data_IF_132052116264
#
_entry.id   IF_132052116264
#
_cell.length_a   1.000
_cell.length_b   1.000
_cell.length_c   1.000
_cell.angle_alpha   90.00
_cell.angle_beta   90.00
_cell.angle_gamma   90.00
#
_symmetry.space_group_name_H-M   'P 1'
#
loop_
_entity.id
_entity.type
_entity.pdbx_description
1 polymer ?
#
# COMPACT_ATOMS: atom_id res chain seq x y z
N UNK A 1 -23.05 10.72 4.37
CA UNK A 1 -22.94 11.70 3.24
C UNK A 1 -23.23 10.85 1.98
N UNK A 2 -24.13 10.53 1.07
CA UNK A 2 -23.66 9.77 -0.30
C UNK A 2 -22.02 9.83 -1.46
N UNK A 3 -21.66 11.66 -1.09
CA UNK A 3 -20.73 11.30 -1.75
C UNK A 3 -19.45 10.96 -1.17
N UNK A 4 -19.77 10.95 0.04
CA UNK A 4 -18.76 10.08 1.18
C UNK A 4 -18.39 8.85 1.01
N UNK A 5 -19.78 7.96 0.72
CA UNK A 5 -19.65 6.70 0.24
C UNK A 5 -19.15 6.47 -0.87
N UNK A 6 -19.81 6.79 -2.02
CA UNK A 6 -19.01 6.98 -3.18
C UNK A 6 -17.80 7.37 -3.45
N UNK A 7 -17.02 8.38 -3.19
CA UNK A 7 -15.79 8.91 -2.81
C UNK A 7 -14.36 8.34 -2.18
N UNK A 8 -14.84 7.28 -0.92
CA UNK A 8 -13.70 6.53 -0.39
C UNK A 8 -12.86 5.94 -1.14
N UNK A 9 -12.05 6.30 -1.02
CA UNK A 9 -10.73 5.39 -1.64
C UNK A 9 -10.33 4.16 -0.61
N UNK A 10 -9.55 3.11 -1.48
CA UNK A 10 -9.55 1.98 -0.97
C UNK A 10 -7.85 1.50 -0.59
N UNK A 11 -7.42 0.85 0.15
CA UNK A 11 -6.26 0.11 0.40
C UNK A 11 -6.26 -1.07 0.95
N UNK A 12 -5.02 -1.30 0.39
CA UNK A 12 -5.32 -3.05 0.20
C UNK A 12 -3.59 -2.82 1.68
N UNK A 13 -3.92 -3.90 2.53
CA UNK A 13 -2.86 -3.45 3.51
C UNK A 13 -1.98 -5.25 3.37
N UNK A 14 -1.16 -5.48 3.08
CA UNK A 14 0.25 -6.57 2.96
C UNK A 14 0.79 -6.98 4.34
N UNK A 15 0.37 -7.55 5.34
CA UNK A 15 1.30 -8.09 6.05
C UNK A 15 1.13 -9.44 6.74
N UNK A 16 2.22 -9.99 7.16
CA UNK A 16 1.54 -11.29 7.86
C UNK A 16 1.16 -11.07 9.18
N UNK A 17 1.00 -10.28 10.08
CA UNK A 17 0.80 -10.03 11.29
C UNK A 17 -0.20 -9.38 11.62
N UNK A 18 -0.97 -10.67 11.85
CA UNK A 18 -3.01 -10.01 12.29
C UNK A 18 -3.08 -8.78 13.21
N UNK A 19 -1.96 -8.40 14.38
CA UNK A 19 -2.61 -7.59 15.48
C UNK A 19 -1.70 -6.53 14.49
N UNK A 20 -1.17 -6.22 13.64
CA UNK A 20 -0.75 -5.21 12.87
C UNK A 20 -1.51 -4.85 11.88
N UNK A 21 -2.36 -5.51 11.48
CA UNK A 21 -3.32 -5.50 10.45
C UNK A 21 -4.10 -4.89 11.64
N UNK A 22 -4.89 -5.35 12.22
CA UNK A 22 -5.86 -4.80 13.00
C UNK A 22 -5.55 -3.54 13.41
N UNK A 23 -4.35 -3.57 14.35
CA UNK A 23 -4.31 -1.96 14.62
C UNK A 23 -4.11 -0.91 13.43
N UNK A 24 -3.68 -1.48 12.50
CA UNK A 24 -3.44 -0.52 11.17
C UNK A 24 -4.89 -0.14 10.48
N UNK A 25 -5.97 -1.29 10.22
CA UNK A 25 -7.65 -1.01 9.67
C UNK A 25 -7.95 -0.16 10.72
N UNK A 26 -8.06 -0.35 12.24
CA UNK A 26 -8.66 0.42 13.39
C UNK A 26 -8.04 2.34 12.68
N UNK A 27 -7.02 2.81 12.65
CA UNK A 27 -6.15 3.75 12.21
C UNK A 27 -6.93 4.44 11.27
N UNK A 28 -7.18 3.37 10.01
CA UNK A 28 -7.82 3.83 8.69
C UNK A 28 -8.86 3.93 8.12
N UNK A 29 -10.24 2.75 8.79
CA UNK A 29 -11.53 2.49 8.47
C UNK A 29 -12.33 3.86 8.38
N UNK A 30 -12.00 4.44 9.08
CA UNK A 30 -12.91 6.05 9.54
C UNK A 30 -12.91 6.50 8.01
N UNK A 31 -11.38 6.28 7.43
CA UNK A 31 -11.72 7.59 6.20
C UNK A 31 -11.17 6.43 4.73
N UNK A 32 -10.82 5.12 4.70
CA UNK A 32 -10.80 4.42 3.96
C UNK A 32 -11.47 3.04 3.74
N UNK A 33 -11.66 2.35 2.76
CA UNK A 33 -12.09 0.65 2.47
C UNK A 33 -10.60 0.33 2.99
N UNK A 34 -10.71 -0.42 3.49
CA UNK A 34 -9.22 -1.44 3.76
C UNK A 34 -9.78 -2.37 3.73
N UNK A 35 -8.79 -3.26 2.88
CA UNK A 35 -8.89 -4.75 2.51
C UNK A 35 -7.48 -5.03 3.00
N UNK A 36 -7.33 -6.55 3.80
CA UNK A 36 -6.58 -7.02 4.63
C UNK A 36 -6.26 -8.33 3.64
N UNK A 37 -4.74 -8.85 3.81
CA UNK A 37 -4.08 -9.89 3.21
C UNK A 37 -2.89 -10.31 3.76
N UNK A 38 -2.58 -11.70 4.23
CA UNK A 38 -1.41 -11.93 5.46
C UNK A 38 -0.25 -12.64 4.31
N UNK A 39 0.04 -12.67 3.51
CA UNK A 39 0.86 -13.20 2.76
C UNK A 39 1.30 -12.45 0.97
N UNK A 40 2.15 -12.27 0.58
CA UNK A 40 2.69 -11.98 -0.83
C UNK A 40 1.61 -12.98 -1.59
N UNK A 41 1.28 -14.29 -1.71
CA UNK A 41 0.18 -15.08 -2.46
C UNK A 41 -0.81 -14.75 -2.13
N UNK A 42 -1.39 -14.26 -1.29
CA UNK A 42 -2.65 -13.58 -0.86
C UNK A 42 -2.59 -12.14 -1.68
N UNK A 43 -1.98 -11.25 -1.76
CA UNK A 43 -1.97 -10.43 -2.14
C UNK A 43 -2.03 -10.44 -3.78
N UNK A 44 -1.18 -11.20 -4.32
CA UNK A 44 -1.24 -11.54 -5.71
C UNK A 44 -2.26 -12.28 -6.03
N UNK A 45 -3.15 -13.04 -5.33
CA UNK A 45 -4.12 -13.55 -5.94
C UNK A 45 -5.32 -12.50 -5.95
N UNK A 46 -5.06 -11.65 -4.49
CA UNK A 46 -6.24 -10.29 -4.64
C UNK A 46 -6.19 -9.62 -5.75
N UNK A 47 -4.63 -9.32 -6.16
CA UNK A 47 -4.71 -7.99 -7.44
C UNK A 47 -4.83 -8.86 -8.41
N UNK A 48 -4.52 -10.18 -8.53
CA UNK A 48 -5.09 -10.66 -9.93
C UNK A 48 -6.13 -11.10 -10.39
N UNK A 49 -7.13 -11.06 -9.54
CA UNK A 49 -8.49 -11.35 -10.30
C UNK A 49 -9.43 -9.82 -11.07
N UNK A 50 -8.87 -8.73 -10.59
CA UNK A 50 -8.82 -7.81 -11.52
C UNK A 50 -10.53 -6.97 -11.09
N UNK A 51 -10.88 -7.70 -9.85
CA UNK A 51 -12.47 -7.36 -9.57
C UNK A 51 -12.10 -5.92 -8.45
N UNK A 52 -10.95 -5.76 -7.78
CA UNK A 52 -10.51 -4.48 -6.80
C UNK A 52 -9.54 -4.31 -7.47
N UNK A 53 -9.48 -2.70 -7.87
CA UNK A 53 -8.11 -2.31 -8.03
C UNK A 53 -7.92 -1.34 -6.84
N UNK A 54 -7.06 -1.21 -5.77
CA UNK A 54 -7.19 -0.70 -4.73
C UNK A 54 -5.97 0.72 -5.18
N UNK A 55 -6.72 1.78 -4.31
CA UNK A 55 -6.32 3.00 -4.39
C UNK A 55 -4.62 3.07 -3.84
N UNK A 56 -3.89 2.14 -2.95
CA UNK A 56 -3.39 2.29 -2.76
C UNK A 56 -2.51 1.38 -1.77
N UNK A 57 -1.28 0.74 -2.03
CA UNK A 57 -1.18 -0.74 -1.18
C UNK A 57 -0.18 -0.27 -0.44
N UNK A 58 -0.62 -1.29 1.04
CA UNK A 58 0.73 -1.05 2.38
C UNK A 58 1.16 -1.99 2.32
N UNK A 59 2.45 -2.52 2.22
CA UNK A 59 3.48 -3.30 1.40
C UNK A 59 4.45 -3.66 2.95
N UNK A 60 4.33 -4.65 3.91
CA UNK A 60 5.32 -5.24 4.50
C UNK A 60 6.38 -5.84 3.73
N UNK A 61 7.55 -5.72 4.60
CA UNK A 61 8.75 -6.09 3.60
C UNK A 61 9.22 -7.83 4.47
N UNK A 62 8.89 -7.69 5.71
CA UNK A 62 9.37 -8.63 6.60
C UNK A 62 8.29 -9.67 6.63
N UNK A 63 8.09 -10.96 5.17
CA UNK A 63 7.22 -11.86 5.56
C UNK A 63 7.63 -13.26 5.07
N UNK A 64 7.30 -13.99 5.79
CA UNK A 64 7.88 -16.04 5.51
C UNK A 64 7.49 -15.97 3.71
N UNK A 65 8.04 -16.63 3.36
CA UNK A 65 8.26 -17.13 1.89
C UNK A 65 8.06 -16.83 0.78
N UNK A 66 7.44 -15.49 0.60
CA UNK A 66 7.91 -13.94 -0.04
C UNK A 66 7.32 -13.00 0.76
N UNK A 67 8.90 -12.19 0.28
CA UNK A 67 8.35 -10.95 1.18
C UNK A 67 8.24 -9.92 0.25
N UNK A 68 8.49 -8.54 0.82
CA UNK A 68 7.59 -7.39 0.42
C UNK A 68 8.33 -7.00 -0.79
N UNK A 69 9.73 -7.49 -1.08
CA UNK A 69 10.30 -6.75 -2.35
C UNK A 69 9.90 -8.15 -3.36
N UNK A 70 10.17 -8.94 -3.30
CA UNK A 70 9.36 -9.73 -4.12
C UNK A 70 7.63 -9.64 -4.51
N UNK A 71 7.09 -9.11 -3.68
CA UNK A 71 5.76 -8.74 -4.01
C UNK A 71 5.97 -7.34 -4.88
N UNK A 72 6.52 -6.61 -4.51
CA UNK A 72 6.38 -5.31 -5.51
C UNK A 72 6.86 -5.46 -6.47
N UNK A 73 7.81 -6.78 -6.90
CA UNK A 73 8.40 -6.79 -8.49
C UNK A 73 7.44 -7.51 -8.82
N UNK A 74 6.88 -8.35 -8.71
CA UNK A 74 5.37 -9.02 -9.17
C UNK A 74 4.36 -8.27 -9.69
N UNK A 75 4.25 -6.84 -8.08
CA UNK A 75 3.02 -6.25 -8.90
C UNK A 75 3.15 -5.41 -9.72
N UNK A 76 4.37 -4.86 -9.80
CA UNK A 76 5.14 -3.89 -11.38
C UNK A 76 4.97 -4.59 -12.87
N UNK A 77 4.54 -6.19 -12.34
CA UNK A 77 4.20 -6.45 -13.83
C UNK A 77 2.88 -6.29 -14.03
N UNK A 78 1.81 -5.99 -13.43
CA UNK A 78 0.17 -6.57 -13.57
C UNK A 78 0.05 -4.65 -14.12
N UNK A 79 -0.20 -4.50 -15.41
CA UNK A 79 -0.48 -3.63 -15.99
C UNK A 79 -1.46 -2.66 -15.55
N UNK A 80 -2.69 -3.23 -14.93
CA UNK A 80 -3.67 -2.63 -14.34
C UNK A 80 -3.13 -1.75 -12.97
N UNK A 81 -2.47 -2.08 -12.24
CA UNK A 81 -1.84 -1.42 -11.64
C UNK A 81 -0.63 -0.90 -11.46
N UNK A 82 -0.22 -0.07 -12.74
CA UNK A 82 0.86 0.83 -13.18
C UNK A 82 0.63 1.90 -12.52
N UNK A 83 -0.44 2.58 -12.41
CA UNK A 83 -0.56 3.34 -11.73
C UNK A 83 -0.95 3.54 -9.90
N UNK A 84 -0.83 2.41 -9.42
CA UNK A 84 -1.13 2.21 -8.03
C UNK A 84 -0.01 2.50 -6.98
N UNK A 85 -0.07 3.19 -6.80
CA UNK A 85 1.31 3.59 -5.25
C UNK A 85 1.34 2.24 -4.81
N UNK A 86 2.53 2.20 -4.39
CA UNK A 86 2.68 1.20 -3.53
C UNK A 86 3.75 2.04 -2.02
N UNK A 87 3.32 1.78 -0.98
CA UNK A 87 4.06 2.40 0.43
C UNK A 87 4.19 1.32 0.92
N UNK A 88 5.86 1.18 1.49
CA UNK A 88 6.59 -0.14 2.34
C UNK A 88 5.97 0.36 3.28
N UNK A 89 5.98 -0.78 4.43
CA UNK A 89 5.19 -0.15 5.80
C UNK A 89 5.68 -1.69 6.47
N UNK A 90 6.74 -1.55 7.32
CA UNK A 90 8.01 -2.19 8.08
C UNK A 90 8.68 -2.18 9.06
N UNK A 91 9.22 -2.79 9.85
CA UNK A 91 9.90 -2.61 11.00
C UNK A 91 11.32 -2.87 10.55
N UNK A 92 11.74 -2.88 9.46
CA UNK A 92 12.62 -2.59 8.71
C UNK A 92 13.17 -1.39 8.64
N UNK A 93 14.19 -0.74 9.54
CA UNK A 93 14.77 0.15 9.39
C UNK A 93 16.23 0.35 9.37
N UNK A 94 16.45 0.38 7.97
CA UNK A 94 17.90 0.72 7.76
C UNK A 94 17.80 1.27 5.84
N UNK A 95 18.55 2.25 6.19
CA UNK A 95 18.87 3.34 5.08
C UNK A 95 18.95 2.50 3.81
N UNK A 96 19.56 1.68 3.40
CA UNK A 96 19.87 1.05 2.34
C UNK A 96 17.99 0.70 1.32
N UNK A 97 17.69 0.25 2.91
CA UNK A 97 15.89 -0.32 2.67
C UNK A 97 15.29 0.63 1.91
N UNK A 98 15.52 1.82 2.45
CA UNK A 98 14.66 2.74 2.43
C UNK A 98 14.86 3.52 0.74
N UNK A 99 16.21 3.37 0.34
CA UNK A 99 17.20 3.84 -0.57
C UNK A 99 16.64 2.67 -1.70
N UNK A 100 16.23 1.28 -1.70
CA UNK A 100 16.14 0.75 -2.27
C UNK A 100 14.33 0.86 -3.19
N UNK A 101 13.87 1.22 -1.64
CA UNK A 101 12.49 1.15 -2.01
C UNK A 101 12.20 2.20 -3.39
N UNK A 102 12.62 3.62 -3.05
CA UNK A 102 12.69 4.82 -3.79
C UNK A 102 13.29 4.74 -5.17
N UNK A 103 14.31 3.74 -5.43
CA UNK A 103 14.99 3.34 -6.46
C UNK A 103 14.12 2.41 -7.20
N UNK A 104 13.56 1.25 -6.64
CA UNK A 104 12.42 0.48 -7.34
C UNK A 104 11.42 1.59 -7.81
N UNK A 105 11.09 2.27 -7.08
CA UNK A 105 9.47 3.19 -7.39
C UNK A 105 8.45 3.48 -6.25
N UNK A 106 9.01 2.91 -5.24
CA UNK A 106 8.21 2.99 -4.16
C UNK A 106 7.49 4.31 -4.28
N UNK A 107 6.40 5.04 -3.42
CA UNK A 107 5.72 6.13 -3.21
C UNK A 107 6.31 6.66 -2.13
N UNK A 108 6.86 5.76 -0.81
CA UNK A 108 6.88 5.96 0.40
C UNK A 108 7.56 4.88 1.29
N UNK A 109 7.92 5.07 2.08
CA UNK A 109 8.51 4.26 3.10
C UNK A 109 8.41 4.58 4.56
N UNK A 110 7.30 3.99 5.11
CA UNK A 110 7.37 4.23 6.71
C UNK A 110 7.66 2.85 7.46
N UNK A 111 8.46 3.32 8.48
CA UNK A 111 9.33 2.37 9.46
C UNK A 111 7.97 1.94 11.01
N UNK A 112 7.84 0.99 11.13
CA UNK A 112 6.80 0.71 12.32
C UNK A 112 7.85 0.82 13.44
N UNK A 113 7.34 1.28 14.81
CA UNK A 113 5.83 1.56 14.62
C UNK A 113 5.52 3.19 14.52
N UNK A 114 4.67 3.40 13.79
CA UNK A 114 4.31 4.72 13.54
C UNK A 114 2.91 5.32 14.10
N UNK A 115 3.17 6.55 14.44
CA UNK A 115 1.56 6.83 15.00
C UNK A 115 0.48 7.30 13.67
N UNK A 116 -0.98 7.12 14.01
CA UNK A 116 -1.88 6.82 13.14
C UNK A 116 -1.57 8.37 12.66
N UNK A 117 -1.42 9.34 12.95
CA UNK A 117 -1.59 10.75 12.49
C UNK A 117 -0.51 10.63 11.58
N UNK A 118 0.50 10.06 11.38
CA UNK A 118 1.63 10.68 10.68
C UNK A 118 1.44 9.03 9.28
N UNK A 119 0.98 7.91 9.68
CA UNK A 119 0.30 7.07 8.56
C UNK A 119 -0.49 7.97 7.78
N UNK A 120 -1.69 8.42 8.43
CA UNK A 120 -2.54 9.25 7.66
C UNK A 120 -2.41 10.27 6.76
N UNK A 121 -1.69 11.32 7.08
CA UNK A 121 -0.71 11.92 6.77
C UNK A 121 -0.06 11.55 5.47
N UNK A 122 1.14 10.80 5.65
CA UNK A 122 1.47 9.75 4.31
C UNK A 122 0.45 9.33 3.21
N UNK A 123 -0.06 8.98 4.23
CA UNK A 123 -1.55 7.93 3.15
C UNK A 123 -1.73 8.98 2.03
N UNK A 124 -2.62 10.07 2.75
CA UNK A 124 -3.32 11.15 1.79
C UNK A 124 -1.94 11.87 1.07
N UNK A 125 -0.39 12.16 1.36
CA UNK A 125 0.30 12.87 0.44
C UNK A 125 0.58 11.71 -0.59
N UNK A 126 0.34 10.57 -0.34
CA UNK A 126 0.98 9.28 -1.36
C UNK A 126 -0.06 9.68 -2.47
N UNK A 127 -1.32 9.45 -2.18
CA UNK A 127 -2.63 9.30 -2.87
C UNK A 127 -2.62 10.24 -3.89
N UNK A 128 -2.37 12.08 -3.01
CA UNK A 128 -2.33 13.32 -3.94
C UNK A 128 -1.38 13.00 -5.03
N UNK A 129 0.02 12.63 -4.90
CA UNK A 129 0.63 12.23 -6.02
C UNK A 129 0.90 11.62 -6.73
N UNK A 130 0.25 10.42 -6.53
CA UNK A 130 -0.12 9.59 -7.75
C UNK A 130 -1.20 10.11 -8.79
N UNK A 131 -2.77 10.79 -7.90
CA UNK A 131 -3.17 11.38 -8.60
C UNK A 131 -2.53 12.71 -10.00
N UNK A 132 -1.76 13.41 -9.35
CA UNK A 132 -0.46 14.05 -9.85
C UNK A 132 0.03 13.74 -11.17
N UNK A 133 0.46 12.32 -10.75
CA UNK A 133 1.16 11.60 -11.85
C UNK A 133 0.18 11.11 -13.13
N UNK A 134 -0.74 10.22 -13.02
CA UNK A 134 -2.07 10.10 -13.68
C UNK A 134 -2.29 11.39 -14.67
N UNK A 135 -1.95 12.79 -14.42
CA UNK A 135 -2.50 13.55 -14.68
C UNK A 135 -1.27 14.28 -15.67
N UNK A 136 -0.50 13.66 -15.48
CA UNK A 136 1.21 13.98 -16.42
C UNK A 136 0.98 13.11 -17.41
N UNK A 137 0.49 12.26 -17.25
CA UNK A 137 -0.02 11.23 -18.63
C UNK A 137 -1.25 10.95 -19.28
N UNK A 138 -1.96 11.98 -18.87
CA UNK A 138 -3.21 12.60 -19.39
C UNK A 138 -3.77 11.37 -19.34
N UNK A 139 -4.35 10.50 -18.09
CA UNK A 139 -5.36 9.73 -17.72
C UNK A 139 -6.30 10.24 -16.88
#
# INVERSE_FOLDING_TARGET
>A
MAEDIISRKSVLMVDDDEMHLSVTEASLKDQYEVFKVKSGKEALEFLGTGKTIPDLILLDILMPEMDGWAVFDKINDIAALKFTPIMFFSSLDEDNAKEKAYELGAFDYLTKPCKPSVLLSRIKDTLEKAEMKKLQYGI
#
